data_IF_138019160251
#
_entry.id   IF_138019160251
#
_cell.length_a   1.000
_cell.length_b   1.000
_cell.length_c   1.000
_cell.angle_alpha   90.00
_cell.angle_beta   90.00
_cell.angle_gamma   90.00
#
_symmetry.space_group_name_H-M   'P 1'
#
loop_
_entity.id
_entity.type
_entity.pdbx_description
1 polymer ?
#
# COMPACT_ATOMS: atom_id res chain seq x y z
N UNK A 1 -17.87 -13.83 46.46
CA UNK A 1 -18.56 -14.22 47.17
C UNK A 1 -18.07 -15.83 46.86
N UNK A 2 -16.89 -16.02 47.05
CA UNK A 2 -16.66 -17.29 48.54
C UNK A 2 -17.36 -18.80 48.06
N UNK A 3 -16.76 -19.69 48.16
CA UNK A 3 -16.78 -20.79 49.54
C UNK A 3 -15.53 -21.21 49.04
N UNK A 4 -14.87 -21.24 50.13
CA UNK A 4 -13.66 -22.32 50.22
C UNK A 4 -14.01 -23.70 51.61
N UNK A 5 -13.59 -24.87 51.27
CA UNK A 5 -13.20 -25.54 52.35
C UNK A 5 -12.47 -26.90 51.47
N UNK A 6 -11.60 -27.08 52.40
CA UNK A 6 -10.59 -27.37 52.96
C UNK A 6 -10.55 -29.22 53.70
N UNK A 7 -10.38 -29.85 53.35
CA UNK A 7 -10.05 -31.31 54.54
C UNK A 7 -8.71 -31.83 54.75
N UNK A 8 -8.21 -32.04 55.74
CA UNK A 8 -7.08 -32.66 55.95
C UNK A 8 -7.09 -33.71 56.69
N UNK A 9 -5.78 -34.10 56.36
CA UNK A 9 -5.04 -35.36 57.16
C UNK A 9 -5.33 -36.92 56.60
N UNK A 10 -4.41 -37.42 56.96
CA UNK A 10 -3.25 -38.18 57.70
C UNK A 10 -2.39 -39.32 56.67
N UNK A 11 -1.24 -38.69 57.70
CA UNK A 11 -0.14 -39.64 57.72
C UNK A 11 0.62 -41.06 56.83
N UNK A 12 1.37 -41.11 56.97
CA UNK A 12 2.62 -42.02 56.88
C UNK A 12 4.07 -41.85 55.62
N UNK A 13 5.00 -42.20 56.64
CA UNK A 13 6.48 -42.01 55.78
C UNK A 13 6.34 -43.28 54.63
N UNK A 14 7.37 -42.80 53.48
CA UNK A 14 8.90 -43.24 53.44
C UNK A 14 9.20 -43.06 52.12
N UNK A 15 10.53 -42.94 51.80
CA UNK A 15 11.41 -42.98 51.16
C UNK A 15 11.71 -41.66 50.10
N UNK A 16 12.83 -41.00 50.40
CA UNK A 16 13.44 -39.98 49.72
C UNK A 16 14.03 -40.62 48.49
N UNK A 17 13.69 -40.50 47.23
CA UNK A 17 14.46 -40.94 46.06
C UNK A 17 14.74 -39.49 45.37
N UNK A 18 16.21 -38.95 45.18
CA UNK A 18 16.83 -38.23 44.84
C UNK A 18 16.62 -38.32 43.59
N UNK A 19 15.41 -37.86 42.58
CA UNK A 19 15.76 -37.51 41.21
C UNK A 19 16.37 -36.09 40.95
N UNK A 20 17.60 -36.86 40.52
CA UNK A 20 18.49 -35.56 40.00
C UNK A 20 17.96 -34.86 38.90
N UNK A 21 17.41 -33.67 38.65
CA UNK A 21 17.01 -32.96 38.10
C UNK A 21 17.73 -32.39 37.19
N UNK A 22 17.91 -32.99 36.02
CA UNK A 22 18.45 -32.72 34.81
C UNK A 22 18.34 -31.10 34.78
N UNK A 23 18.70 -30.20 34.41
CA UNK A 23 18.48 -29.12 34.27
C UNK A 23 17.16 -29.09 32.93
N UNK A 24 15.89 -28.77 32.62
CA UNK A 24 15.37 -28.32 31.60
C UNK A 24 15.97 -27.57 31.28
N UNK A 25 16.63 -27.71 29.63
CA UNK A 25 17.29 -26.31 28.80
C UNK A 25 16.28 -25.41 28.48
N UNK A 26 16.24 -25.00 28.50
CA UNK A 26 15.03 -23.61 28.67
C UNK A 26 15.22 -23.68 26.58
N UNK A 27 14.30 -24.34 26.39
CA UNK A 27 13.38 -24.88 25.11
C UNK A 27 12.52 -23.11 24.45
N UNK A 28 12.76 -22.19 25.60
CA UNK A 28 11.66 -21.58 25.83
C UNK A 28 12.14 -19.79 25.27
N UNK A 29 13.26 -19.81 24.42
CA UNK A 29 13.54 -18.81 23.96
C UNK A 29 14.16 -18.61 22.21
N UNK A 30 13.64 -19.75 21.55
CA UNK A 30 13.55 -19.26 20.02
C UNK A 30 12.66 -18.81 19.64
N UNK A 31 11.49 -18.24 19.87
CA UNK A 31 10.67 -17.20 19.23
C UNK A 31 10.21 -15.91 19.58
N UNK A 32 10.94 -14.91 19.03
CA UNK A 32 10.08 -13.53 19.27
C UNK A 32 8.62 -14.01 18.55
N UNK A 33 7.79 -13.71 19.78
CA UNK A 33 6.38 -13.66 19.25
C UNK A 33 5.66 -12.90 18.14
N UNK A 34 4.71 -13.31 17.59
CA UNK A 34 4.61 -12.64 16.18
C UNK A 34 4.43 -10.96 16.51
N UNK A 35 5.20 -10.46 15.82
CA UNK A 35 5.27 -8.89 15.74
C UNK A 35 4.44 -8.38 14.87
N UNK A 36 3.42 -7.55 14.77
CA UNK A 36 2.92 -6.92 13.62
C UNK A 36 3.93 -5.94 13.60
N UNK A 37 4.62 -6.07 12.40
CA UNK A 37 5.51 -4.96 12.05
C UNK A 37 4.88 -3.98 11.36
N UNK A 38 4.85 -2.31 11.93
CA UNK A 38 4.48 -0.96 11.43
C UNK A 38 5.76 -0.15 10.68
N UNK A 39 5.77 0.14 9.56
CA UNK A 39 6.84 0.56 8.75
C UNK A 39 6.42 1.37 7.79
N UNK A 40 6.93 2.80 7.78
CA UNK A 40 6.60 3.90 6.54
C UNK A 40 7.49 3.97 5.47
N UNK A 41 7.73 3.62 4.26
CA UNK A 41 8.96 3.64 4.07
C UNK A 41 8.79 5.01 2.35
N UNK A 42 10.07 5.68 2.73
CA UNK A 42 10.57 6.49 1.42
C UNK A 42 11.80 5.96 0.70
N UNK A 43 11.51 6.21 -0.52
CA UNK A 43 12.83 6.16 -1.37
C UNK A 43 13.78 7.42 -1.27
N UNK A 44 14.61 7.50 -1.33
CA UNK A 44 15.43 8.61 -1.12
C UNK A 44 16.65 8.68 -2.17
N UNK A 45 16.30 10.29 -2.36
CA UNK A 45 16.87 10.33 -3.84
C UNK A 45 18.36 10.45 -3.22
N UNK A 46 19.44 9.81 -4.48
CA UNK A 46 21.05 9.46 -4.14
C UNK A 46 21.49 11.10 -4.10
N UNK A 47 21.64 12.11 -4.56
CA UNK A 47 22.16 13.46 -4.18
C UNK A 47 21.28 13.72 -3.07
N UNK A 48 20.43 13.40 -2.18
CA UNK A 48 20.32 13.98 -1.00
C UNK A 48 20.46 13.33 0.49
N UNK A 49 21.13 11.83 0.05
CA UNK A 49 21.40 11.15 1.39
C UNK A 49 22.19 11.50 2.20
N UNK A 50 23.48 12.52 2.48
CA UNK A 50 24.12 13.19 3.04
C UNK A 50 23.57 14.22 3.81
N UNK A 51 22.94 15.11 3.06
CA UNK A 51 22.08 15.96 3.77
C UNK A 51 21.11 15.75 4.68
N UNK A 52 20.30 14.45 4.25
CA UNK A 52 19.01 13.81 4.87
C UNK A 52 20.39 12.90 6.11
N UNK A 53 21.40 12.35 5.98
CA UNK A 53 21.94 11.90 7.16
C UNK A 53 22.45 12.77 8.03
N UNK A 54 22.87 14.40 7.85
CA UNK A 54 23.17 15.42 9.01
C UNK A 54 21.74 16.10 9.42
N UNK A 55 20.66 15.75 8.44
CA UNK A 55 19.31 16.04 9.80
C UNK A 55 18.86 15.23 10.77
N UNK A 56 19.25 13.54 10.02
CA UNK A 56 18.80 12.51 10.83
C UNK A 56 19.75 12.67 12.14
N UNK A 57 21.43 12.97 12.16
CA UNK A 57 21.85 13.40 13.30
C UNK A 57 21.24 14.63 14.47
N UNK A 58 20.55 15.37 13.21
CA UNK A 58 20.08 16.41 14.45
C UNK A 58 18.88 16.30 15.55
N UNK A 59 18.41 15.15 15.22
CA UNK A 59 17.12 14.41 15.70
C UNK A 59 17.12 14.11 17.45
N UNK A 60 18.50 13.89 17.70
CA UNK A 60 18.79 13.02 19.01
C UNK A 60 18.58 11.46 19.00
N UNK A 61 19.00 10.88 20.10
CA UNK A 61 18.37 9.74 19.96
C UNK A 61 19.90 8.32 19.77
N UNK A 62 19.52 7.56 20.36
CA UNK A 62 20.77 6.62 19.70
C UNK A 62 21.05 6.07 18.31
N UNK A 63 22.41 6.19 18.20
CA UNK A 63 22.58 6.07 16.71
C UNK A 63 23.98 4.78 16.73
N UNK A 64 23.50 3.93 15.63
CA UNK A 64 24.05 2.37 15.00
C UNK A 64 25.51 3.07 13.92
N UNK A 65 26.10 3.00 13.59
CA UNK A 65 26.70 3.20 12.44
C UNK A 65 26.89 2.09 11.62
N UNK A 66 26.67 2.05 10.29
CA UNK A 66 26.23 1.60 9.17
C UNK A 66 26.84 -0.06 9.29
N UNK A 67 25.88 -0.88 9.57
CA UNK A 67 26.18 -2.53 9.16
C UNK A 67 25.65 -3.19 8.36
N UNK A 68 26.35 -4.10 7.68
CA UNK A 68 25.78 -4.73 6.13
C UNK A 68 24.56 -5.79 6.50
N UNK A 69 23.79 -5.94 5.92
CA UNK A 69 22.96 -6.87 6.20
C UNK A 69 22.65 -7.50 4.64
N UNK A 70 23.04 -8.72 4.48
CA UNK A 70 22.55 -10.10 3.31
C UNK A 70 21.48 -10.41 3.67
N UNK A 71 20.49 -10.34 2.82
CA UNK A 71 19.27 -11.51 2.43
C UNK A 71 19.25 -12.22 1.36
N UNK A 72 18.88 -13.31 1.63
CA UNK A 72 18.62 -14.19 0.40
C UNK A 72 17.06 -14.83 0.52
N UNK A 73 16.37 -14.25 -0.52
CA UNK A 73 14.95 -14.11 -0.57
C UNK A 73 14.70 -15.59 -0.96
N UNK A 74 13.92 -16.29 -1.17
CA UNK A 74 13.82 -17.54 -1.17
C UNK A 74 11.85 -18.27 -1.83
N UNK A 75 11.45 -19.13 -2.97
CA UNK A 75 10.56 -19.04 -3.30
C UNK A 75 10.09 -20.57 -3.86
N UNK A 76 9.52 -21.11 -4.22
CA UNK A 76 9.32 -22.14 -4.57
C UNK A 76 9.46 -21.76 -6.44
N UNK A 77 9.57 -22.64 -6.92
CA UNK A 77 9.39 -22.78 -8.98
C UNK A 77 8.05 -21.73 -9.40
N UNK A 78 6.87 -22.93 -8.94
CA UNK A 78 5.45 -21.94 -9.25
C UNK A 78 5.12 -20.75 -8.13
N UNK A 79 6.05 -20.31 -7.52
CA UNK A 79 5.40 -19.06 -6.87
C UNK A 79 4.34 -19.15 -6.08
N UNK A 80 4.88 -20.42 -4.96
CA UNK A 80 3.50 -20.84 -4.01
C UNK A 80 3.72 -19.71 -2.95
N UNK A 81 4.50 -19.01 -2.22
CA UNK A 81 4.42 -18.50 -1.24
C UNK A 81 3.90 -16.63 -1.57
N UNK A 82 4.61 -16.61 -2.68
CA UNK A 82 3.55 -15.25 -3.70
C UNK A 82 2.54 -15.56 -3.42
N UNK A 83 2.18 -16.56 -3.89
CA UNK A 83 0.58 -16.96 -4.23
C UNK A 83 -0.45 -16.81 -3.22
N UNK A 84 0.25 -16.71 -1.59
CA UNK A 84 -0.19 -16.78 -0.24
C UNK A 84 -0.07 -15.98 0.30
N UNK A 85 0.62 -14.60 -0.23
CA UNK A 85 1.18 -13.23 -0.28
C UNK A 85 2.07 -13.93 1.33
N UNK A 86 2.97 -14.36 0.96
CA UNK A 86 4.19 -15.13 1.63
C UNK A 86 5.75 -14.24 1.18
N UNK A 87 6.08 -14.06 2.27
CA UNK A 87 7.35 -13.79 1.79
C UNK A 87 8.77 -14.25 2.91
N UNK A 88 9.51 -15.39 2.41
CA UNK A 88 10.53 -15.86 2.80
C UNK A 88 11.90 -15.65 3.00
N UNK A 89 12.79 -15.06 3.44
CA UNK A 89 14.18 -15.00 3.96
C UNK A 89 15.11 -15.32 5.10
N UNK A 90 16.42 -15.39 4.26
CA UNK A 90 17.51 -15.55 5.52
C UNK A 90 18.23 -14.34 5.59
N UNK A 91 18.29 -13.59 6.65
CA UNK A 91 19.29 -12.37 6.90
C UNK A 91 20.62 -13.06 7.47
N UNK A 92 21.57 -12.25 7.08
CA UNK A 92 22.99 -12.41 7.63
C UNK A 92 23.35 -10.88 8.09
N UNK A 93 23.88 -10.95 9.77
CA UNK A 93 24.29 -9.61 9.84
C UNK A 93 25.50 -9.99 11.30
N UNK A 94 26.63 -9.19 10.77
CA UNK A 94 27.63 -9.96 11.49
C UNK A 94 28.05 -11.33 12.00
N UNK A 95 27.57 -12.49 11.06
CA UNK A 95 27.98 -13.70 11.22
C UNK A 95 26.57 -13.98 11.97
N UNK A 96 25.63 -13.69 12.40
CA UNK A 96 24.56 -14.05 13.05
C UNK A 96 23.15 -14.20 11.80
N UNK A 97 22.43 -14.90 11.99
CA UNK A 97 21.54 -15.62 11.10
C UNK A 97 20.15 -15.32 11.13
N UNK A 98 19.54 -15.14 10.85
CA UNK A 98 17.77 -15.31 11.38
C UNK A 98 16.95 -15.41 10.12
N UNK A 99 16.06 -16.27 10.08
CA UNK A 99 14.83 -16.64 9.05
C UNK A 99 13.86 -15.26 9.71
N UNK A 100 13.15 -14.96 8.61
CA UNK A 100 12.06 -14.44 8.68
C UNK A 100 10.97 -14.89 7.72
N UNK A 101 9.69 -14.75 7.99
CA UNK A 101 8.50 -15.04 7.29
C UNK A 101 7.62 -13.68 7.44
N UNK A 102 7.19 -13.27 6.16
CA UNK A 102 6.04 -12.02 6.32
C UNK A 102 5.01 -12.49 5.50
N UNK A 103 3.93 -12.16 6.15
CA UNK A 103 2.76 -13.16 5.75
C UNK A 103 1.53 -11.74 5.15
N UNK A 104 0.42 -11.71 4.73
CA UNK A 104 0.02 -11.11 4.52
C UNK A 104 -0.49 -9.86 5.38
N UNK A 105 -0.66 -8.79 4.71
CA UNK A 105 -1.27 -7.31 5.17
C UNK A 105 -1.68 -5.90 4.55
N UNK A 106 -1.50 -5.47 5.72
CA UNK A 106 -2.43 -4.14 4.87
C UNK A 106 -1.22 -3.04 4.09
N UNK A 107 -1.26 -2.35 3.07
CA UNK A 107 -0.63 -1.32 2.77
C UNK A 107 -1.12 -0.11 2.14
N UNK A 108 -1.16 1.17 3.14
CA UNK A 108 -1.66 2.43 2.34
C UNK A 108 -0.45 3.52 2.60
N UNK A 109 -0.70 3.82 1.31
CA UNK A 109 0.54 4.66 0.53
C UNK A 109 2.00 4.62 1.13
N UNK A 110 2.54 3.33 1.36
CA UNK A 110 3.61 3.08 1.56
C UNK A 110 4.06 2.91 3.30
N UNK A 111 2.80 3.09 4.46
CA UNK A 111 2.61 2.58 5.30
C UNK A 111 2.05 0.87 5.12
N UNK A 112 3.35 0.51 5.91
CA UNK A 112 2.81 -1.28 5.71
C UNK A 112 2.58 -1.36 6.93
N UNK A 113 1.56 -2.50 7.66
CA UNK A 113 0.90 -3.15 8.73
C UNK A 113 1.36 -4.64 8.45
N UNK A 114 2.02 -5.54 8.82
CA UNK A 114 1.83 -6.86 8.74
C UNK A 114 2.78 -8.03 10.08
N UNK A 115 2.19 -8.98 9.78
CA UNK A 115 2.95 -10.22 11.00
C UNK A 115 3.71 -10.34 10.54
N UNK A 116 5.05 -10.28 11.36
CA UNK A 116 6.23 -10.93 11.09
C UNK A 116 6.65 -11.61 11.65
N UNK A 117 7.12 -12.99 11.79
CA UNK A 117 7.93 -14.05 12.27
C UNK A 117 9.47 -14.15 12.17
N UNK A 118 10.07 -14.20 13.21
CA UNK A 118 11.26 -13.86 13.24
C UNK A 118 12.12 -15.57 14.26
N UNK A 119 12.95 -15.99 13.35
CA UNK A 119 13.28 -17.15 14.18
C UNK A 119 15.20 -17.09 14.07
N UNK A 120 15.72 -17.04 14.93
CA UNK A 120 17.11 -16.93 14.87
C UNK A 120 17.67 -18.39 14.21
N UNK A 121 18.52 -18.19 13.31
CA UNK A 121 19.52 -19.44 13.04
C UNK A 121 21.03 -19.52 13.69
N UNK A 122 21.12 -20.77 13.74
CA UNK A 122 23.06 -21.22 14.18
C UNK A 122 23.70 -20.90 12.59
N UNK A 123 23.11 -21.32 11.24
CA UNK A 123 23.78 -21.59 9.95
C UNK A 123 22.80 -20.67 9.16
N UNK A 124 22.77 -20.44 8.36
CA UNK A 124 21.93 -19.80 6.81
C UNK A 124 21.46 -21.30 6.02
N UNK A 125 20.56 -21.47 6.74
CA UNK A 125 20.35 -22.82 6.20
C UNK A 125 18.76 -22.71 6.71
N UNK A 126 17.95 -22.89 5.81
CA UNK A 126 16.30 -22.84 6.01
C UNK A 126 15.72 -24.50 6.61
N UNK A 127 15.00 -24.08 7.87
CA UNK A 127 14.24 -25.13 8.62
C UNK A 127 12.93 -24.40 8.92
N UNK A 128 11.95 -24.67 7.63
CA UNK A 128 10.50 -24.16 7.95
C UNK A 128 9.71 -25.04 8.92
N UNK A 129 10.34 -26.40 9.49
CA UNK A 129 9.44 -26.63 11.04
C UNK A 129 9.69 -25.75 12.11
N UNK A 130 10.62 -24.63 11.74
CA UNK A 130 10.95 -23.52 13.14
C UNK A 130 9.87 -22.65 13.05
N UNK A 131 9.17 -22.18 12.13
CA UNK A 131 7.99 -21.28 12.12
C UNK A 131 6.84 -21.84 12.50
N UNK A 132 6.00 -21.15 13.45
CA UNK A 132 4.86 -21.50 14.36
C UNK A 132 3.55 -22.10 13.27
N UNK A 133 2.49 -22.73 13.57
CA UNK A 133 1.44 -23.54 12.81
C UNK A 133 0.73 -22.16 12.00
N UNK A 134 0.47 -21.50 12.77
CA UNK A 134 -0.63 -20.13 12.37
C UNK A 134 0.13 -18.93 11.25
N UNK A 135 1.41 -19.45 10.99
CA UNK A 135 2.11 -18.49 9.65
C UNK A 135 1.39 -19.70 8.25
N UNK A 136 1.10 -20.75 8.17
CA UNK A 136 0.57 -21.53 7.04
C UNK A 136 -0.41 -21.73 6.59
N UNK A 137 -1.42 -21.72 5.68
CA UNK A 137 -2.67 -21.59 4.98
C UNK A 137 -3.53 -22.96 5.81
N UNK A 138 -4.23 -22.67 6.83
CA UNK A 138 -5.12 -23.78 6.84
C UNK A 138 -4.12 -24.87 8.65
N UNK A 139 -3.54 -24.04 9.12
CA UNK A 139 -2.33 -24.16 10.10
C UNK A 139 -1.52 -25.65 10.07
N UNK A 140 -0.87 -25.46 8.70
CA UNK A 140 -0.33 -26.79 8.57
C UNK A 140 0.80 -26.34 7.33
N UNK A 141 1.99 -26.50 7.87
CA UNK A 141 2.92 -26.57 7.08
C UNK A 141 3.26 -27.65 5.85
N UNK A 142 2.59 -27.41 4.52
CA UNK A 142 2.47 -28.28 3.32
C UNK A 142 3.62 -29.30 3.09
N UNK A 143 3.71 -30.56 3.39
CA UNK A 143 4.88 -31.48 3.33
C UNK A 143 5.78 -31.27 2.65
N UNK A 144 5.65 -31.23 1.08
CA UNK A 144 6.61 -31.01 -0.23
C UNK A 144 7.14 -29.71 -0.07
N UNK A 145 6.55 -28.65 0.78
CA UNK A 145 7.28 -27.58 0.93
C UNK A 145 8.51 -26.60 1.01
N UNK A 146 9.05 -27.48 2.19
CA UNK A 146 10.57 -27.47 2.37
C UNK A 146 11.57 -28.17 1.15
N UNK A 147 11.23 -28.49 0.33
CA UNK A 147 11.85 -29.76 -0.38
C UNK A 147 12.01 -28.80 -1.75
N UNK A 148 10.77 -27.67 -2.22
CA UNK A 148 10.31 -27.38 -3.32
C UNK A 148 10.99 -25.63 -3.74
N UNK A 149 10.99 -25.09 -2.03
CA UNK A 149 11.78 -23.74 -1.63
C UNK A 149 13.16 -23.72 -2.15
N UNK A 150 13.24 -22.88 -3.07
CA UNK A 150 15.23 -22.42 -3.24
C UNK A 150 15.26 -20.98 -3.97
N UNK A 151 16.76 -20.61 -3.44
CA UNK A 151 16.82 -19.32 -3.74
C UNK A 151 16.41 -18.55 -4.84
N UNK A 152 15.90 -17.55 -4.85
CA UNK A 152 14.88 -16.80 -5.58
C UNK A 152 16.24 -15.30 -6.06
N UNK A 153 16.44 -14.22 -4.94
CA UNK A 153 16.95 -13.20 -5.42
C UNK A 153 17.64 -13.15 -3.92
N UNK A 154 19.00 -11.96 -3.82
CA UNK A 154 19.24 -11.66 -3.47
C UNK A 154 19.20 -9.71 -2.51
N UNK A 155 19.39 -9.63 -1.61
CA UNK A 155 19.50 -8.38 -1.19
C UNK A 155 20.85 -7.75 -0.65
N UNK A 156 21.80 -6.61 -0.59
CA UNK A 156 22.97 -7.29 -0.16
C UNK A 156 23.10 -5.15 -0.02
N UNK A 157 23.51 -4.81 1.43
CA UNK A 157 23.40 -3.24 1.76
C UNK A 157 23.76 -3.05 2.77
N UNK A 158 23.97 -2.12 3.11
CA UNK A 158 24.58 -1.06 4.33
C UNK A 158 23.29 -0.59 4.83
N UNK A 159 23.15 -0.87 6.27
CA UNK A 159 21.97 -0.43 7.56
C UNK A 159 22.25 0.65 8.34
N UNK A 160 22.17 2.17 8.69
CA UNK A 160 22.51 2.74 9.21
C UNK A 160 21.07 3.05 10.07
N UNK A 161 21.08 3.43 11.38
CA UNK A 161 20.37 3.63 12.22
C UNK A 161 20.53 4.35 13.40
N UNK A 162 19.05 4.93 13.36
CA UNK A 162 18.79 6.20 14.47
C UNK A 162 17.80 5.65 15.16
N UNK A 163 17.86 5.08 17.16
CA UNK A 163 16.75 5.06 17.38
C UNK A 163 16.05 6.29 18.48
N UNK A 164 14.68 7.04 18.06
CA UNK A 164 14.46 7.97 18.30
C UNK A 164 13.15 7.80 19.45
N UNK A 165 12.91 8.42 20.06
CA UNK A 165 11.38 8.79 21.12
C UNK A 165 10.40 9.70 20.44
N UNK A 166 9.27 9.51 20.25
CA UNK A 166 8.29 10.63 19.43
C UNK A 166 7.14 10.75 20.80
N UNK A 167 6.63 11.14 21.03
CA UNK A 167 5.85 11.39 21.88
C UNK A 167 5.35 9.99 22.40
N UNK A 168 6.46 9.38 23.40
CA UNK A 168 6.28 8.27 24.08
C UNK A 168 6.38 6.99 23.15
N UNK A 169 6.51 7.05 21.58
CA UNK A 169 6.93 5.76 20.92
C UNK A 169 8.56 6.05 20.59
N UNK A 170 8.67 4.48 20.62
CA UNK A 170 9.91 4.54 19.94
C UNK A 170 10.19 3.73 18.50
N UNK A 171 11.02 4.42 18.01
CA UNK A 171 10.80 4.26 16.64
C UNK A 171 12.17 4.59 16.02
N UNK A 172 12.39 2.65 14.94
CA UNK A 172 13.46 3.06 14.71
C UNK A 172 13.84 3.60 13.27
N UNK A 173 14.66 4.58 12.83
CA UNK A 173 14.82 5.32 11.70
C UNK A 173 16.01 4.20 10.73
N UNK A 174 15.66 3.76 9.79
CA UNK A 174 17.10 3.01 9.26
C UNK A 174 17.00 3.71 7.44
N UNK A 175 18.31 3.49 7.47
CA UNK A 175 18.77 4.22 6.26
C UNK A 175 19.75 3.06 5.64
N UNK A 176 18.78 2.72 4.29
CA UNK A 176 18.99 1.76 3.49
C UNK A 176 20.40 1.71 2.24
N UNK A 177 21.62 1.67 1.69
CA UNK A 177 22.10 1.64 0.51
C UNK A 177 22.96 0.66 0.11
N UNK A 178 22.33 0.32 -0.93
CA UNK A 178 23.01 -0.84 -1.66
C UNK A 178 22.28 -1.57 -3.05
N UNK A 179 21.99 -3.13 -2.66
CA UNK A 179 21.71 -3.25 -4.12
C UNK A 179 20.63 -4.71 -3.92
N UNK A 180 19.51 -4.69 -4.65
CA UNK A 180 18.88 -5.92 -4.82
C UNK A 180 19.40 -6.72 -6.20
N UNK A 181 19.51 -8.12 -6.46
CA UNK A 181 19.98 -8.79 -7.38
C UNK A 181 19.53 -10.20 -7.83
N UNK A 182 18.82 -10.45 -9.15
CA UNK A 182 18.32 -11.42 -9.18
C UNK A 182 19.28 -11.58 -10.93
N UNK A 183 20.12 -13.23 -10.78
CA UNK A 183 20.61 -13.19 -11.79
C UNK A 183 21.41 -12.46 -12.44
N UNK A 184 21.80 -11.95 -13.50
CA UNK A 184 22.22 -10.69 -14.34
C UNK A 184 21.49 -9.45 -13.95
N UNK A 185 20.85 -9.57 -13.27
CA UNK A 185 19.87 -8.39 -12.87
C UNK A 185 20.18 -7.09 -11.36
N UNK A 186 20.27 -6.21 -11.47
CA UNK A 186 20.67 -5.41 -10.36
C UNK A 186 19.57 -4.23 -10.61
N UNK A 187 19.92 -3.41 -9.20
CA UNK A 187 18.95 -2.75 -9.13
C UNK A 187 19.07 -2.06 -7.57
N UNK A 188 19.38 -0.91 -7.88
CA UNK A 188 20.27 0.42 -6.25
C UNK A 188 19.43 -0.07 -5.13
N UNK A 189 19.53 0.04 -3.65
CA UNK A 189 18.53 0.66 -2.72
C UNK A 189 18.86 1.79 -2.29
N UNK A 190 17.85 2.68 -2.41
CA UNK A 190 18.61 3.98 -1.25
C UNK A 190 17.67 4.07 -0.71
N UNK A 191 16.93 3.86 0.31
CA UNK A 191 15.44 3.74 1.31
C UNK A 191 15.59 4.32 2.91
N UNK A 192 14.83 4.91 3.14
CA UNK A 192 14.33 5.55 4.42
C UNK A 192 13.20 4.76 4.82
N UNK A 193 13.29 3.68 5.83
CA UNK A 193 12.24 3.02 6.88
C UNK A 193 12.03 3.47 7.94
N UNK A 194 10.62 3.84 8.56
CA UNK A 194 10.77 4.47 9.84
C UNK A 194 10.02 3.23 10.19
N UNK A 195 10.47 2.79 11.74
CA UNK A 195 9.33 0.99 12.09
C UNK A 195 9.04 1.67 13.23
N UNK A 196 8.07 1.38 13.63
CA UNK A 196 7.25 1.83 15.10
C UNK A 196 8.10 0.20 15.86
N UNK A 197 8.66 0.33 16.89
CA UNK A 197 9.27 -0.91 17.86
C UNK A 197 8.18 -0.83 18.94
N UNK A 198 7.57 0.73 19.50
CA UNK A 198 6.17 -0.06 20.18
C UNK A 198 5.90 2.02 20.45
N UNK A 199 4.71 1.63 20.78
CA UNK A 199 3.98 3.25 20.89
C UNK A 199 2.72 3.03 19.66
N UNK A 200 2.35 4.48 19.48
CA UNK A 200 1.30 4.82 18.46
C UNK A 200 2.10 4.86 16.99
N UNK A 201 1.07 4.11 15.91
CA UNK A 201 1.26 4.55 14.55
C UNK A 201 1.27 5.81 14.03
N UNK A 202 0.40 6.84 14.56
CA UNK A 202 0.45 8.22 14.77
C UNK A 202 2.22 9.10 15.20
N UNK A 203 2.95 8.54 15.85
CA UNK A 203 3.83 8.92 16.00
C UNK A 203 4.70 8.99 14.66
N UNK A 204 5.05 7.56 13.79
CA UNK A 204 5.69 7.48 12.84
C UNK A 204 5.14 8.50 11.78
N UNK A 205 4.17 8.95 11.40
CA UNK A 205 3.15 9.81 10.40
C UNK A 205 3.86 11.27 11.16
N UNK A 206 3.96 11.52 12.21
CA UNK A 206 4.17 12.63 13.17
C UNK A 206 5.96 13.03 12.10
N UNK A 207 6.89 11.90 12.72
CA UNK A 207 8.36 12.23 12.57
C UNK A 207 8.52 11.90 11.13
N UNK A 208 7.30 11.34 10.34
CA UNK A 208 7.53 11.20 8.80
C UNK A 208 7.27 12.52 8.05
N UNK A 209 6.53 13.69 8.44
CA UNK A 209 5.85 15.15 7.98
C UNK A 209 7.46 15.88 8.83
N UNK A 210 8.16 15.50 9.62
CA UNK A 210 9.64 16.29 10.07
C UNK A 210 10.17 16.13 8.68
N UNK A 211 10.16 14.68 8.58
CA UNK A 211 11.45 14.61 7.71
C UNK A 211 11.27 14.75 6.19
N UNK A 212 9.97 14.59 5.57
CA UNK A 212 9.48 15.11 3.97
C UNK A 212 9.60 16.66 4.14
N UNK A 213 9.43 17.75 5.10
CA UNK A 213 9.79 18.77 5.15
C UNK A 213 11.41 19.21 4.58
N UNK A 214 12.00 18.03 4.14
CA UNK A 214 13.66 18.39 3.35
C UNK A 214 12.98 17.68 2.12
N UNK A 215 13.55 18.23 1.11
CA UNK A 215 13.83 17.54 -0.34
C UNK A 215 14.57 16.32 -0.30
N UNK A 216 14.08 15.76 -1.56
CA UNK A 216 14.80 14.20 -1.77
C UNK A 216 14.01 13.32 -1.03
N UNK A 217 13.24 12.93 -0.55
CA UNK A 217 12.56 12.06 0.08
C UNK A 217 10.95 12.36 -1.21
N UNK A 218 10.71 10.29 -1.46
CA UNK A 218 9.48 10.20 -1.78
C UNK A 218 8.74 8.73 -1.31
N UNK A 219 7.58 9.21 -0.96
CA UNK A 219 7.13 7.95 -0.17
C UNK A 219 6.87 6.98 -1.23
N UNK A 220 7.56 5.66 -0.83
CA UNK A 220 7.45 5.11 -1.71
C UNK A 220 6.64 3.41 -1.60
N UNK A 221 5.90 2.56 -2.25
CA UNK A 221 5.19 1.90 -2.08
C UNK A 221 5.83 -0.39 -1.98
N UNK A 222 6.39 0.05 -3.21
CA UNK A 222 7.79 -0.82 -3.74
C UNK A 222 8.46 -1.41 -2.31
N UNK A 223 8.63 -2.81 -2.09
CA UNK A 223 9.54 -3.26 -1.04
C UNK A 223 10.42 -3.66 -2.06
N UNK A 224 11.76 -3.95 -1.18
CA UNK A 224 12.49 -4.97 -1.55
C UNK A 224 12.40 -5.91 -2.38
N UNK A 225 11.49 -6.99 -1.47
CA UNK A 225 11.46 -8.00 -2.20
C UNK A 225 10.32 -7.80 -3.44
N UNK A 226 9.54 -7.17 -3.53
CA UNK A 226 8.48 -6.71 -4.47
C UNK A 226 9.56 -6.00 -5.75
N UNK A 227 10.66 -5.69 -5.83
CA UNK A 227 11.55 -5.54 -6.50
C UNK A 227 12.54 -6.74 -7.48
N UNK A 228 12.80 -6.90 -5.98
CA UNK A 228 13.75 -8.36 -6.36
C UNK A 228 12.68 -9.59 -7.17
N UNK A 229 11.32 -9.77 -6.36
CA UNK A 229 10.54 -10.32 -7.40
C UNK A 229 10.28 -10.38 -9.02
N UNK A 230 10.17 -8.93 -9.09
CA UNK A 230 10.16 -8.25 -11.11
C UNK A 230 11.56 -8.91 -11.41
N UNK A 231 12.65 -8.36 -10.67
CA UNK A 231 14.18 -8.52 -11.28
C UNK A 231 13.79 -10.18 -11.74
N UNK A 232 13.65 -11.03 -10.71
CA UNK A 232 13.96 -12.59 -11.05
C UNK A 232 12.82 -13.18 -12.32
N UNK A 233 12.08 -12.21 -12.58
CA UNK A 233 11.32 -12.34 -13.18
C UNK A 233 11.24 -11.68 -15.11
N UNK A 234 12.95 -12.12 -15.12
CA UNK A 234 13.74 -11.02 -16.54
C UNK A 234 13.34 -9.47 -16.29
N UNK A 235 13.29 -8.89 -15.68
CA UNK A 235 12.88 -7.23 -15.24
C UNK A 235 12.30 -6.54 -16.56
N UNK A 236 10.68 -7.33 -16.84
CA UNK A 236 10.51 -6.51 -17.76
C UNK A 236 10.37 -5.35 -17.87
N UNK A 237 10.50 -4.44 -18.61
CA UNK A 237 9.29 -2.75 -18.39
C UNK A 237 8.32 -2.75 -18.41
N UNK A 238 8.19 -2.13 -17.43
CA UNK A 238 6.25 -1.66 -16.57
C UNK A 238 6.32 -0.78 -17.73
N UNK A 239 4.61 -0.80 -18.08
CA UNK A 239 4.26 0.11 -19.12
C UNK A 239 3.27 0.11 -17.90
N UNK A 240 2.71 1.98 -18.76
CA UNK A 240 1.23 2.69 -18.32
C UNK A 240 0.04 1.51 -18.05
N UNK A 241 -0.52 1.29 -16.77
CA UNK A 241 -1.49 0.74 -16.71
C UNK A 241 -3.04 2.00 -16.43
N UNK A 242 -4.27 1.73 -17.40
CA UNK A 242 -5.34 2.18 -16.72
C UNK A 242 -5.78 1.55 -15.10
N UNK A 243 -6.52 2.60 -14.87
CA UNK A 243 -7.69 3.00 -13.67
C UNK A 243 -8.08 1.34 -13.65
N UNK A 244 -8.13 0.19 -12.83
CA UNK A 244 -8.79 -0.63 -12.71
C UNK A 244 -10.67 -0.02 -12.33
N UNK A 245 -11.47 -1.18 -12.48
CA UNK A 245 -12.62 -0.75 -11.72
C UNK A 245 -12.52 -1.61 -10.35
N UNK A 246 -12.76 -0.35 -9.18
CA UNK A 246 -12.18 -0.66 -7.63
C UNK A 246 -13.44 -1.88 -7.47
N UNK A 247 -12.59 -2.66 -6.82
CA UNK A 247 -13.23 -4.00 -6.18
C UNK A 247 -13.32 -3.35 -4.39
N UNK A 248 -14.22 -3.73 -4.13
CA UNK A 248 -14.95 -3.32 -2.21
C UNK A 248 -15.80 -5.04 -2.04
N UNK A 249 -15.61 -5.41 -1.01
CA UNK A 249 -15.85 -6.37 -0.48
C UNK A 249 -17.62 -6.57 -0.66
N UNK A 250 -18.09 -7.82 -0.69
CA UNK A 250 -19.58 -7.74 -0.91
C UNK A 250 -20.68 -7.02 0.19
N UNK A 251 -20.38 -6.79 1.38
CA UNK A 251 -21.02 -5.76 2.63
C UNK A 251 -20.46 -5.18 3.05
N UNK A 252 -19.02 -4.19 1.74
CA UNK A 252 -18.45 -2.62 2.50
C UNK A 252 -19.35 -1.94 2.95
N UNK A 253 -19.09 -0.82 4.06
CA UNK A 253 -19.83 0.06 4.36
C UNK A 253 -19.45 1.17 3.37
N UNK A 254 -20.26 2.48 3.75
CA UNK A 254 -19.43 3.65 2.62
C UNK A 254 -18.49 4.29 3.02
N UNK A 255 -17.96 4.47 4.18
CA UNK A 255 -16.34 4.43 4.64
C UNK A 255 -15.57 3.70 4.21
N UNK A 256 -15.45 2.26 4.13
CA UNK A 256 -14.76 1.25 3.32
C UNK A 256 -14.72 1.79 1.73
N UNK A 257 -15.97 2.50 1.04
CA UNK A 257 -16.03 2.55 -0.30
C UNK A 257 -15.08 3.43 -0.50
N UNK A 258 -15.00 4.53 0.40
CA UNK A 258 -14.15 5.52 0.43
C UNK A 258 -12.95 5.40 0.45
N UNK A 259 -12.34 4.58 1.90
CA UNK A 259 -11.29 4.06 1.90
C UNK A 259 -10.27 3.52 1.04
N UNK A 260 -11.06 2.49 0.42
CA UNK A 260 -11.00 1.98 -0.83
C UNK A 260 -10.04 2.38 -2.54
N UNK A 261 -11.26 3.51 -2.37
CA UNK A 261 -11.16 4.63 -3.49
C UNK A 261 -9.97 5.31 -3.66
N UNK A 262 -10.02 6.14 -2.16
CA UNK A 262 -9.21 6.81 -1.92
C UNK A 262 -7.36 6.18 -2.28
N UNK A 263 -7.59 5.09 -1.55
CA UNK A 263 -6.45 4.01 -1.80
C UNK A 263 -6.08 3.64 -3.36
N UNK A 264 -6.89 2.98 -4.15
CA UNK A 264 -6.84 3.28 -5.32
C UNK A 264 -6.06 4.15 -6.57
N UNK A 265 -6.81 5.16 -5.91
CA UNK A 265 -6.34 6.57 -6.47
C UNK A 265 -4.38 6.68 -6.25
N UNK A 266 -3.89 6.50 -4.90
CA UNK A 266 -2.96 6.94 -4.18
C UNK A 266 -2.03 6.15 -4.75
N UNK A 267 -2.19 4.28 -4.95
CA UNK A 267 -1.49 3.23 -5.70
C UNK A 267 -1.47 3.58 -7.10
N UNK A 268 -2.21 4.27 -7.87
CA UNK A 268 -2.06 4.67 -9.56
C UNK A 268 -1.06 5.71 -9.32
N UNK A 269 -1.48 6.77 -8.15
CA UNK A 269 -0.26 7.54 -8.33
C UNK A 269 1.70 7.34 -8.19
N UNK A 270 1.32 6.51 -7.21
CA UNK A 270 2.53 5.69 -6.75
C UNK A 270 3.37 4.85 -7.82
N UNK A 271 2.49 4.48 -8.41
CA UNK A 271 2.65 3.34 -9.61
C UNK A 271 3.08 4.26 -10.96
N UNK A 272 2.62 5.02 -11.30
CA UNK A 272 2.84 6.23 -12.29
C UNK A 272 4.37 6.93 -11.80
N UNK A 273 4.16 7.59 -10.91
CA UNK A 273 5.74 8.22 -10.27
C UNK A 273 6.75 7.20 -10.67
N UNK A 274 6.40 5.85 -9.97
CA UNK A 274 7.83 5.22 -10.40
C UNK A 274 8.45 4.55 -11.55
N UNK A 275 7.31 4.90 -12.71
CA UNK A 275 7.05 4.88 -14.28
C UNK A 275 8.09 6.20 -14.94
N UNK A 276 7.53 7.42 -14.33
CA UNK A 276 8.11 8.73 -14.67
C UNK A 276 9.54 8.62 -14.19
N UNK A 277 9.98 8.53 -12.97
CA UNK A 277 11.02 8.39 -12.61
C UNK A 277 12.30 7.25 -12.82
N UNK A 278 11.52 6.43 -13.83
CA UNK A 278 12.61 5.45 -14.54
C UNK A 278 12.65 5.39 -15.95
N UNK A 279 12.42 6.81 -16.10
CA UNK A 279 12.46 7.46 -17.84
C UNK A 279 11.40 7.24 -18.15
N UNK A 280 10.13 7.22 -17.74
CA UNK A 280 8.79 6.99 -18.83
C UNK A 280 8.11 8.36 -18.90
N UNK A 281 8.54 9.26 -19.60
CA UNK A 281 7.70 10.59 -19.52
C UNK A 281 6.59 10.83 -19.60
N UNK A 282 5.50 9.40 -20.39
CA UNK A 282 4.24 9.59 -20.70
C UNK A 282 3.51 9.44 -19.41
N UNK A 283 3.95 9.14 -18.83
CA UNK A 283 3.39 8.55 -17.21
C UNK A 283 3.25 10.07 -16.46
N UNK A 284 3.64 11.14 -16.37
CA UNK A 284 3.54 11.71 -16.12
C UNK A 284 1.66 12.64 -16.38
N UNK A 285 1.57 12.26 -17.56
CA UNK A 285 0.03 13.06 -17.52
C UNK A 285 -0.45 11.55 -16.27
N UNK A 286 -0.34 10.39 -16.05
CA UNK A 286 -1.24 9.59 -15.51
C UNK A 286 -1.22 9.92 -14.06
N UNK A 287 0.08 10.52 -13.36
CA UNK A 287 0.34 11.18 -12.07
C UNK A 287 -0.47 11.90 -11.78
N UNK A 288 -0.60 13.15 -12.76
CA UNK A 288 -1.93 14.39 -12.89
C UNK A 288 -3.19 13.25 -12.39
N UNK A 289 -3.58 12.59 -13.40
CA UNK A 289 -4.80 11.88 -13.31
C UNK A 289 -5.37 11.14 -12.65
N UNK A 290 -4.46 10.49 -11.98
CA UNK A 290 -4.05 9.71 -9.71
C UNK A 290 -4.04 10.79 -9.17
N UNK A 291 -3.68 11.96 -9.23
CA UNK A 291 -4.46 13.39 -8.24
C UNK A 291 -5.82 13.93 -8.73
N UNK A 292 -5.84 13.65 -9.98
CA UNK A 292 -7.26 13.92 -10.19
C UNK A 292 -8.34 12.95 -9.41
N UNK A 293 -7.96 11.97 -9.88
CA UNK A 293 -8.58 10.91 -9.25
C UNK A 293 -9.46 11.07 -7.73
N UNK A 294 -8.10 11.35 -6.50
CA UNK A 294 -7.97 11.54 -5.52
C UNK A 294 -8.76 13.03 -5.04
N UNK A 295 -8.80 13.76 -5.61
CA UNK A 295 -9.94 14.75 -5.85
C UNK A 295 -11.66 14.36 -6.29
N UNK A 296 -11.48 13.47 -7.18
CA UNK A 296 -12.82 13.34 -7.61
C UNK A 296 -13.26 12.30 -6.12
N UNK A 297 -12.88 10.85 -5.49
CA UNK A 297 -13.35 10.37 -4.89
C UNK A 297 -13.71 11.57 -3.26
N UNK A 298 -12.98 12.46 -3.05
CA UNK A 298 -13.19 13.35 -1.98
C UNK A 298 -14.69 14.27 -2.31
N UNK A 299 -14.66 14.17 -3.68
CA UNK A 299 -15.91 14.66 -4.05
C UNK A 299 -17.08 14.20 -4.05
N UNK A 300 -17.35 12.79 -4.69
CA UNK A 300 -18.29 11.78 -4.98
C UNK A 300 -18.96 11.55 -3.05
N UNK A 301 -17.70 11.30 -2.33
CA UNK A 301 -18.16 11.15 -1.13
C UNK A 301 -18.37 12.56 -0.05
N UNK A 302 -18.95 13.92 -0.77
CA UNK A 302 -18.30 15.10 0.04
C UNK A 302 -20.08 15.27 0.58
N UNK A 303 -21.43 14.54 -0.32
CA UNK A 303 -22.68 14.61 0.22
C UNK A 303 -22.70 14.02 1.66
N UNK A 304 -21.48 12.73 2.61
CA UNK A 304 -21.41 12.58 3.87
C UNK A 304 -19.98 13.28 4.30
N UNK A 305 -19.11 13.37 3.35
CA UNK A 305 -17.82 13.64 4.11
C UNK A 305 -17.53 15.07 4.18
N UNK A 306 -17.90 16.33 5.06
CA UNK A 306 -17.68 17.21 4.75
C UNK A 306 -16.49 17.93 4.05
N UNK A 307 -16.64 19.16 3.12
CA UNK A 307 -15.41 19.73 2.60
C UNK A 307 -14.30 19.90 3.54
N UNK A 308 -14.64 20.49 4.53
CA UNK A 308 -13.58 21.08 5.30
C UNK A 308 -12.64 20.20 6.48
N UNK A 309 -13.09 18.76 6.27
CA UNK A 309 -12.64 17.23 6.26
C UNK A 309 -11.07 17.22 5.89
N UNK A 310 -11.21 17.31 4.60
CA UNK A 310 -10.34 17.28 3.72
C UNK A 310 -9.83 18.50 2.94
N UNK A 311 -10.08 19.77 3.59
CA UNK A 311 -9.60 21.20 3.45
C UNK A 311 -7.92 21.08 3.24
N UNK A 312 -7.34 20.50 4.20
CA UNK A 312 -5.78 20.83 3.75
C UNK A 312 -5.20 19.63 2.80
N UNK A 313 -5.61 18.94 2.81
CA UNK A 313 -5.04 17.75 2.09
C UNK A 313 -5.52 18.46 0.70
N UNK A 314 -6.75 19.17 0.05
CA UNK A 314 -6.89 19.87 -0.97
C UNK A 314 -5.67 20.63 -1.20
N UNK A 315 -5.40 21.89 -0.06
CA UNK A 315 -4.61 23.00 -0.57
C UNK A 315 -2.90 22.01 -0.77
N UNK A 316 -2.37 21.09 -0.33
CA UNK A 316 -1.48 20.25 -0.63
C UNK A 316 -1.66 19.80 -1.54
N UNK A 317 -2.68 19.06 -2.33
CA UNK A 317 -2.68 18.74 -3.34
C UNK A 317 -2.65 19.39 -4.60
N UNK A 318 -3.09 20.94 -4.40
CA UNK A 318 -3.22 22.08 -5.35
C UNK A 318 -1.31 22.10 -5.15
N UNK A 319 -0.73 22.95 -4.35
CA UNK A 319 0.91 22.65 -4.70
C UNK A 319 1.78 21.70 -5.46
N UNK A 320 1.10 20.77 -4.78
CA UNK A 320 2.00 19.37 -5.44
C UNK A 320 1.39 19.44 -6.89
N UNK A 321 0.56 19.90 -7.65
CA UNK A 321 0.17 19.45 -9.02
C UNK A 321 0.50 20.87 -9.75
N UNK A 322 0.36 21.68 -8.75
CA UNK A 322 1.20 23.22 -9.15
C UNK A 322 2.57 22.58 -9.64
N UNK A 323 3.63 22.40 -8.92
CA UNK A 323 4.64 21.72 -8.85
C UNK A 323 5.24 20.26 -10.05
N UNK A 324 4.11 19.29 -10.20
CA UNK A 324 4.41 19.15 -11.10
C UNK A 324 3.80 19.17 -12.51
N UNK A 325 3.36 20.26 -12.82
CA UNK A 325 3.17 21.05 -13.57
C UNK A 325 3.97 21.48 -14.31
N UNK A 326 4.52 22.45 -13.19
CA UNK A 326 5.66 23.69 -13.75
C UNK A 326 7.19 22.66 -14.07
N UNK A 327 7.25 21.76 -13.39
CA UNK A 327 8.64 20.71 -13.44
C UNK A 327 8.67 20.01 -14.67
N UNK A 328 10.07 20.19 -15.67
CA UNK A 328 10.29 19.30 -16.60
C UNK A 328 11.03 18.04 -15.78
N UNK A 329 11.75 18.11 -15.19
CA UNK A 329 12.63 16.97 -14.28
C UNK A 329 11.21 16.22 -13.34
N UNK A 330 11.20 14.78 -13.53
CA UNK A 330 10.69 13.78 -12.91
C UNK A 330 11.11 13.74 -11.71
N UNK A 331 12.56 14.18 -11.48
CA UNK A 331 13.49 13.55 -10.19
C UNK A 331 13.14 15.07 -9.40
N UNK A 332 13.13 16.30 -9.93
CA UNK A 332 12.83 17.46 -9.12
C UNK A 332 11.50 17.51 -8.53
N UNK A 333 10.50 16.96 -9.67
CA UNK A 333 9.21 17.38 -9.52
C UNK A 333 8.52 16.38 -8.70
N UNK A 334 9.26 15.00 -8.72
CA UNK A 334 9.14 14.10 -7.33
C UNK A 334 9.44 13.73 -5.93
N UNK A 335 10.43 14.08 -6.09
CA UNK A 335 11.54 14.34 -4.91
C UNK A 335 11.30 15.63 -4.32
N UNK A 336 10.12 16.59 -4.68
CA UNK A 336 9.81 17.36 -3.94
C UNK A 336 9.26 17.74 -2.78
N UNK A 337 9.36 18.50 -1.63
CA UNK A 337 8.36 18.75 -0.87
C UNK A 337 6.97 18.84 -0.84
N UNK A 338 6.67 19.56 -1.74
CA UNK A 338 4.99 19.25 -1.80
C UNK A 338 4.44 18.16 -2.41
N UNK A 339 4.93 17.58 -3.37
CA UNK A 339 4.84 16.16 -3.52
C UNK A 339 4.54 14.90 -2.69
N UNK A 340 6.10 15.45 -1.67
CA UNK A 340 6.36 14.17 -0.49
C UNK A 340 5.02 14.67 0.68
N UNK A 341 4.81 15.64 0.81
CA UNK A 341 3.66 16.28 1.55
C UNK A 341 2.42 16.05 1.28
N UNK A 342 2.04 16.05 0.03
CA UNK A 342 0.18 15.72 -0.46
C UNK A 342 0.52 14.15 0.01
N UNK A 343 1.09 13.11 -0.74
CA UNK A 343 1.21 11.72 -0.66
C UNK A 343 0.89 11.52 1.32
N UNK A 344 1.91 11.95 2.22
CA UNK A 344 1.80 11.48 3.18
C UNK A 344 0.62 11.91 3.93
N UNK A 345 0.48 13.37 3.71
CA UNK A 345 -1.12 13.97 3.96
C UNK A 345 -2.18 13.12 3.55
N UNK A 346 -2.23 12.21 2.55
CA UNK A 346 -3.08 11.34 2.33
C UNK A 346 -3.36 10.14 2.87
N UNK A 347 -2.17 9.79 3.16
CA UNK A 347 -1.60 8.31 3.60
C UNK A 347 -2.21 8.72 5.37
N UNK A 348 -1.96 9.77 5.77
CA UNK A 348 -2.26 10.33 7.27
C UNK A 348 -3.93 9.94 7.51
N UNK A 349 -4.22 11.21 6.43
CA UNK A 349 -5.81 11.25 6.62
C UNK A 349 -6.38 9.59 6.49
N UNK A 350 -5.84 8.58 5.72
CA UNK A 350 -6.62 7.38 5.52
C UNK A 350 -6.19 6.57 6.89
N UNK A 351 -5.04 6.67 7.37
CA UNK A 351 -4.68 5.85 8.50
C UNK A 351 -5.21 6.28 9.74
N UNK A 352 -5.44 7.40 9.86
CA UNK A 352 -6.33 8.08 11.18
C UNK A 352 -7.35 8.33 11.42
N UNK A 353 -7.94 8.06 10.21
CA UNK A 353 -9.59 8.11 9.19
C UNK A 353 -9.85 9.57 10.17
N UNK A 354 -8.86 10.81 9.28
CA UNK A 354 -8.95 11.90 10.15
C UNK A 354 -10.41 13.17 9.34
N UNK A 355 -11.23 12.27 9.11
CA UNK A 355 -12.70 12.98 8.15
C UNK A 355 -13.40 12.75 9.22
N UNK A 356 -13.47 11.76 10.96
CA UNK A 356 -14.30 11.03 11.54
C UNK A 356 -14.75 12.31 12.51
N UNK A 357 -13.76 12.69 13.44
CA UNK A 357 -14.08 14.28 13.83
C UNK A 357 -15.10 15.12 13.43
N UNK A 358 -15.32 15.19 11.98
CA UNK A 358 -15.78 16.31 11.30
C UNK A 358 -17.29 15.85 10.88
N UNK A 359 -17.39 14.52 11.02
CA UNK A 359 -19.20 14.09 11.19
C UNK A 359 -19.82 14.31 11.52
N UNK A 360 -21.50 14.51 12.25
CA UNK A 360 -21.68 14.52 12.87
C UNK A 360 -23.01 13.53 12.77
N UNK A 361 -24.00 12.74 13.64
CA UNK A 361 -24.75 12.04 14.36
C UNK A 361 -25.51 11.38 13.04
N UNK A 362 -25.47 12.22 11.49
CA UNK A 362 -26.54 11.84 10.80
C UNK A 362 -25.31 11.41 9.89
N UNK A 363 -24.35 11.92 9.56
CA UNK A 363 -22.96 11.51 8.85
C UNK A 363 -22.39 10.26 8.83
N UNK A 364 -22.40 10.54 10.63
CA UNK A 364 -21.91 8.63 11.08
C UNK A 364 -22.83 7.68 10.38
N UNK A 365 -24.48 7.95 11.15
CA UNK A 365 -25.08 6.71 10.51
C UNK A 365 -25.04 6.35 9.28
N UNK A 366 -24.79 7.32 8.55
CA UNK A 366 -24.98 7.04 6.93
C UNK A 366 -23.35 6.85 6.32
N UNK A 367 -22.62 7.09 6.89
CA UNK A 367 -21.26 6.61 6.77
C UNK A 367 -21.26 5.14 6.49
N UNK A 368 -21.71 4.68 7.51
CA UNK A 368 -22.03 3.29 7.87
C UNK A 368 -22.71 2.14 6.81
N UNK A 369 -23.86 3.25 6.38
CA UNK A 369 -24.65 2.51 4.71
C UNK A 369 -23.76 1.74 4.00
N UNK A 370 -24.37 0.65 3.64
CA UNK A 370 -24.10 -0.44 2.55
C UNK A 370 -23.37 1.04 0.98
N UNK A 371 -22.14 0.67 0.92
CA UNK A 371 -21.55 1.15 -0.41
C UNK A 371 -22.05 0.73 -1.78
N UNK A 372 -22.57 -0.58 -1.71
CA UNK A 372 -23.58 -0.92 -3.34
C UNK A 372 -24.30 -0.10 -3.23
N UNK A 373 -25.20 0.29 -2.07
CA UNK A 373 -26.71 0.85 -2.29
C UNK A 373 -26.30 2.31 -2.50
N UNK A 374 -25.18 3.10 -2.34
CA UNK A 374 -24.88 4.37 -2.61
C UNK A 374 -24.42 4.48 -4.10
N UNK A 375 -23.65 3.02 -4.35
CA UNK A 375 -23.03 2.71 -5.79
C UNK A 375 -24.12 2.55 -7.22
N UNK A 376 -25.21 2.37 -6.50
CA UNK A 376 -26.50 1.64 -7.55
C UNK A 376 -26.62 3.17 -7.56
N UNK A 377 -27.46 4.17 -6.87
CA UNK A 377 -27.42 5.48 -6.52
C UNK A 377 -26.72 6.34 -7.28
N UNK A 378 -25.40 6.09 -7.26
CA UNK A 378 -24.43 7.25 -8.10
C UNK A 378 -24.70 6.71 -9.72
N UNK A 379 -24.54 5.14 -9.76
CA UNK A 379 -24.10 5.03 -10.97
C UNK A 379 -25.16 5.60 -12.22
N UNK A 380 -26.64 5.60 -11.54
CA UNK A 380 -28.04 5.70 -12.02
C UNK A 380 -27.99 7.28 -12.34
N UNK A 381 -27.24 8.36 -11.69
CA UNK A 381 -27.00 9.55 -11.71
C UNK A 381 -26.41 10.06 -13.08
N UNK A 382 -25.28 9.40 -12.68
CA UNK A 382 -23.87 9.34 -14.08
C UNK A 382 -24.36 9.10 -15.48
N UNK A 383 -24.95 7.79 -15.32
CA UNK A 383 -25.28 7.50 -16.67
C UNK A 383 -26.28 8.26 -17.36
N UNK A 384 -27.41 8.99 -16.48
CA UNK A 384 -28.35 10.48 -16.65
C UNK A 384 -27.60 10.82 -17.31
N UNK A 385 -26.65 11.82 -16.61
CA UNK A 385 -25.99 12.74 -17.12
C UNK A 385 -25.11 12.39 -18.01
N UNK A 386 -24.38 11.67 -18.31
CA UNK A 386 -23.57 11.12 -19.78
C UNK A 386 -24.85 11.34 -20.44
N UNK A 387 -26.20 10.85 -20.81
CA UNK A 387 -26.78 10.21 -21.85
C UNK A 387 -27.58 11.84 -21.99
N UNK A 388 -27.61 12.71 -20.84
CA UNK A 388 -28.32 13.93 -21.02
C UNK A 388 -27.55 15.08 -21.81
N UNK A 389 -26.16 15.04 -21.58
CA UNK A 389 -24.82 15.53 -21.92
C UNK A 389 -24.46 15.19 -23.44
N UNK A 390 -24.59 13.94 -23.88
CA UNK A 390 -23.96 13.86 -25.00
C UNK A 390 -25.08 12.90 -26.20
N UNK A 391 -26.19 12.99 -25.54
CA UNK A 391 -27.41 12.45 -26.58
C UNK A 391 -27.53 13.12 -27.87
N UNK A 392 -27.08 14.05 -27.97
CA UNK A 392 -27.43 14.65 -29.10
C UNK A 392 -25.63 15.06 -29.77
N UNK A 393 -25.15 15.23 -30.78
CA UNK A 393 -23.66 16.12 -30.97
C UNK A 393 -23.59 17.02 -31.30
N UNK A 394 -22.27 17.53 -30.81
CA UNK A 394 -21.80 18.56 -29.90
C UNK A 394 -21.07 19.94 -30.72
N UNK A 395 -20.52 19.13 -31.96
CA UNK A 395 -19.72 19.62 -33.20
C UNK A 395 -18.40 19.91 -32.00
N UNK A 396 -18.39 21.29 -32.48
CA UNK A 396 -16.97 22.01 -32.15
C UNK A 396 -16.99 21.95 -30.33
N UNK A 397 -18.22 21.94 -29.43
CA UNK A 397 -18.16 22.01 -28.50
C UNK A 397 -17.79 20.36 -27.66
N UNK A 398 -17.56 19.29 -28.46
CA UNK A 398 -17.22 17.81 -27.37
C UNK A 398 -15.65 18.28 -25.95
N UNK A 399 -15.04 19.07 -26.84
CA UNK A 399 -13.41 19.47 -25.76
C UNK A 399 -14.60 20.23 -24.45
N UNK A 400 -15.37 21.26 -24.37
CA UNK A 400 -15.78 21.78 -23.16
C UNK A 400 -16.18 20.76 -22.15
N UNK A 401 -16.62 19.26 -23.08
CA UNK A 401 -17.33 18.63 -21.80
C UNK A 401 -16.19 17.51 -21.39
N UNK A 402 -15.12 17.43 -21.63
CA UNK A 402 -14.08 16.57 -21.18
C UNK A 402 -13.49 16.87 -19.83
N UNK A 403 -13.66 17.77 -19.33
CA UNK A 403 -14.32 17.30 -17.38
C UNK A 403 -15.06 16.77 -17.10
N UNK A 404 -16.39 16.42 -17.32
CA UNK A 404 -17.48 16.18 -17.03
C UNK A 404 -17.54 14.63 -17.35
N UNK A 405 -16.93 14.64 -18.64
CA UNK A 405 -16.98 12.98 -19.21
C UNK A 405 -15.77 12.27 -18.44
N UNK A 406 -14.69 12.76 -18.03
CA UNK A 406 -13.77 12.47 -17.22
C UNK A 406 -14.37 12.08 -15.68
N UNK A 407 -15.05 12.95 -15.00
CA UNK A 407 -15.55 12.84 -14.25
C UNK A 407 -16.41 12.16 -13.73
N UNK A 408 -17.32 11.71 -14.52
CA UNK A 408 -18.38 10.68 -14.70
C UNK A 408 -17.63 9.21 -15.28
N UNK A 409 -16.95 9.13 -16.21
CA UNK A 409 -15.56 7.70 -16.52
C UNK A 409 -15.50 7.35 -14.76
N UNK A 410 -14.74 8.40 -14.06
CA UNK A 410 -13.95 7.80 -12.66
C UNK A 410 -14.98 7.52 -11.81
N UNK A 411 -16.35 8.11 -11.87
CA UNK A 411 -17.34 7.96 -10.89
C UNK A 411 -17.37 6.66 -11.49
N UNK A 412 -17.77 6.22 -12.11
CA UNK A 412 -18.53 4.94 -12.40
C UNK A 412 -17.20 3.84 -12.49
N UNK A 413 -15.86 3.95 -12.54
CA UNK A 413 -14.48 3.23 -12.23
C UNK A 413 -14.34 2.69 -10.45
N UNK A 414 -14.99 3.67 -9.79
CA UNK A 414 -14.82 3.43 -8.15
C UNK A 414 -15.87 3.10 -8.16
N UNK A 415 -17.16 3.01 -8.32
CA UNK A 415 -18.47 2.51 -8.24
C UNK A 415 -19.06 1.14 -8.60
N UNK A 416 -18.31 0.70 -9.94
CA UNK A 416 -18.90 -0.68 -10.71
C UNK A 416 -18.60 -1.60 -10.01
N UNK A 417 -17.85 -1.76 -8.88
CA UNK A 417 -17.21 -3.31 -8.72
C UNK A 417 -17.64 -4.34 -8.13
N UNK A 418 -19.32 -3.92 -8.14
CA UNK A 418 -19.95 -4.97 -7.52
C UNK A 418 -20.88 -5.90 -8.80
N UNK A 419 -20.65 -5.40 -9.79
CA UNK A 419 -21.29 -5.97 -10.96
C UNK A 419 -20.39 -6.97 -11.99
N UNK A 420 -20.69 -7.21 -12.83
CA UNK A 420 -19.89 -8.37 -13.74
C UNK A 420 -18.90 -7.65 -14.42
N UNK A 421 -17.64 -7.95 -14.16
CA UNK A 421 -16.48 -7.29 -15.16
C UNK A 421 -16.62 -7.14 -16.53
N UNK A 422 -16.98 -7.96 -17.20
CA UNK A 422 -16.83 -8.08 -18.68
C UNK A 422 -18.12 -7.13 -19.08
N UNK A 423 -19.40 -6.77 -18.69
CA UNK A 423 -20.60 -5.68 -18.41
C UNK A 423 -19.97 -4.09 -18.59
N UNK A 424 -18.95 -3.80 -17.62
CA UNK A 424 -18.70 -3.07 -17.14
C UNK A 424 -17.73 -2.53 -18.36
N UNK A 425 -16.35 -3.31 -18.52
CA UNK A 425 -15.54 -3.38 -19.02
C UNK A 425 -16.02 -2.31 -20.55
N UNK A 426 -16.60 -3.49 -20.62
CA UNK A 426 -17.66 -2.97 -22.53
C UNK A 426 -18.29 -1.80 -22.43
N UNK A 427 -18.94 -1.54 -21.24
CA UNK A 427 -19.61 0.05 -21.01
C UNK A 427 -18.60 0.98 -21.04
N UNK A 428 -17.26 0.49 -20.34
CA UNK A 428 -16.66 1.54 -20.58
C UNK A 428 -15.81 2.28 -21.61
N UNK A 429 -15.31 0.75 -21.95
CA UNK A 429 -14.67 1.34 -23.56
C UNK A 429 -15.10 2.16 -24.22
N UNK A 430 -16.38 1.94 -24.50
CA UNK A 430 -17.48 3.16 -25.64
C UNK A 430 -17.13 4.68 -24.83
N UNK A 431 -17.37 4.85 -23.59
CA UNK A 431 -16.93 6.36 -22.76
C UNK A 431 -15.39 6.65 -22.68
N UNK A 432 -14.52 5.97 -22.90
CA UNK A 432 -13.18 5.78 -22.58
C UNK A 432 -12.72 6.39 -23.97
N UNK A 433 -13.24 5.49 -25.45
CA UNK A 433 -13.26 5.73 -26.53
C UNK A 433 -13.71 6.78 -27.03
N UNK A 434 -14.53 7.66 -26.74
CA UNK A 434 -15.02 8.95 -26.98
C UNK A 434 -14.23 9.97 -26.27
N UNK A 435 -14.11 9.59 -25.31
CA UNK A 435 -12.52 10.65 -24.20
C UNK A 435 -11.36 10.88 -24.84
N UNK A 436 -10.95 9.63 -25.41
CA UNK A 436 -9.88 9.49 -25.81
C UNK A 436 -9.97 10.39 -27.65
N UNK A 437 -10.92 9.95 -28.19
CA UNK A 437 -11.03 10.29 -29.95
C UNK A 437 -11.33 12.05 -29.54
N UNK A 438 -12.07 12.58 -28.71
CA UNK A 438 -11.59 14.10 -28.11
C UNK A 438 -10.84 14.92 -28.01
N UNK A 439 -9.64 14.01 -27.17
CA UNK A 439 -8.34 14.35 -27.01
C UNK A 439 -7.79 14.45 -27.93
N UNK A 440 -7.73 13.39 -29.13
CA UNK A 440 -6.83 13.23 -30.22
C UNK A 440 -7.24 13.94 -31.48
N UNK A 441 -8.80 14.54 -31.26
CA UNK A 441 -9.21 15.13 -32.24
C UNK A 441 -9.53 14.73 -33.43
N UNK A 442 -10.31 13.09 -33.17
CA UNK A 442 -10.66 12.39 -34.50
C UNK A 442 -12.29 12.27 -34.55
N UNK A 443 -12.83 13.28 -35.34
CA UNK A 443 -13.92 14.09 -35.24
C UNK A 443 -14.54 12.62 -35.63
N UNK A 444 -14.28 11.42 -36.39
CA UNK A 444 -15.38 10.34 -37.25
C UNK A 444 -15.47 9.38 -35.92
N UNK A 445 -14.52 9.05 -35.26
CA UNK A 445 -14.56 8.08 -34.40
C UNK A 445 -15.29 8.77 -32.87
N UNK A 446 -15.13 9.83 -32.89
CA UNK A 446 -16.04 10.89 -31.82
C UNK A 446 -17.55 10.32 -31.94
N UNK A 447 -18.17 10.58 -32.92
CA UNK A 447 -19.32 10.19 -33.63
C UNK A 447 -19.42 8.87 -33.04
N UNK A 448 -18.72 7.93 -33.70
CA UNK A 448 -18.72 6.66 -33.23
C UNK A 448 -19.08 5.72 -31.86
N UNK A 449 -17.89 6.17 -31.31
CA UNK A 449 -18.02 6.42 -30.25
C UNK A 449 -18.94 6.71 -29.04
N UNK A 450 -19.78 8.27 -29.47
CA UNK A 450 -20.56 8.78 -29.22
C UNK A 450 -22.03 7.76 -29.43
N UNK A 451 -22.40 7.45 -30.24
CA UNK A 451 -23.08 6.57 -30.99
C UNK A 451 -23.22 5.46 -30.14
N UNK A 452 -22.58 4.62 -29.69
CA UNK A 452 -22.36 3.36 -29.18
C UNK A 452 -22.69 3.40 -27.61
N UNK A 453 -21.59 4.40 -27.26
CA UNK A 453 -22.01 4.75 -25.90
C UNK A 453 -23.31 5.38 -25.36
N UNK A 454 -24.41 6.04 -26.15
CA UNK A 454 -25.44 5.99 -25.98
C UNK A 454 -26.73 5.45 -25.85
N UNK A 455 -26.41 4.44 -26.82
CA UNK A 455 -27.45 3.38 -27.13
C UNK A 455 -27.18 2.27 -26.22
N UNK A 456 -25.91 2.17 -25.92
CA UNK A 456 -25.28 0.58 -25.37
C UNK A 456 -26.17 0.51 -23.67
N UNK A 457 -26.83 -0.41 -23.30
CA UNK A 457 -27.74 -0.66 -21.62
C UNK A 457 -26.74 -0.89 -20.81
N UNK A 458 -27.38 -0.02 -19.80
CA UNK A 458 -26.55 0.20 -18.36
C UNK A 458 -26.45 -1.10 -17.76
N UNK A 459 -25.41 -2.02 -17.33
CA UNK A 459 -25.12 -3.07 -17.21
C UNK A 459 -25.10 -3.43 -15.45
N UNK A 460 -26.00 -2.33 -15.00
CA UNK A 460 -26.39 -2.21 -13.31
C UNK A 460 -28.12 -2.34 -13.10
N UNK A 461 -28.65 -2.48 -14.27
CA UNK A 461 -30.09 -2.75 -14.81
C UNK A 461 -30.27 -4.68 -15.02
N UNK A 462 -29.29 -5.22 -14.68
CA UNK A 462 -29.63 -6.30 -15.04
C UNK A 462 -28.95 -7.44 -13.47
N UNK A 463 -28.57 -6.39 -12.81
CA UNK A 463 -28.27 -7.10 -11.66
C UNK A 463 -28.90 -7.93 -10.26
N UNK A 464 -30.34 -7.87 -10.73
CA UNK A 464 -31.37 -9.08 -10.13
C UNK A 464 -31.93 -10.11 -10.41
N UNK A 465 -31.09 -10.36 -11.66
CA UNK A 465 -31.49 -11.95 -12.34
C UNK A 465 -30.09 -13.05 -11.83
N UNK A 466 -30.11 -13.35 -10.37
CA UNK A 466 -29.36 -14.21 -10.01
C UNK A 466 -29.85 -15.15 -8.93
#
# INVERSE_FOLDING_TARGET
MAIWRKILSTDKKERVKFAVILPICDITHKYKAMAQEIELKFIVNHDAVDALRDHLQTLGGEHHAPSQLQNIYYETPDKWLRGHDMGLRIRGENGRYEMTMKIAGRVTGGLHQRPEYNVALSEPTLDLALLPQEVWPNGELPADLASRVQPLFSTDFYREKWLVDVDGSRIEIALDLGEVKAGECAEPICELELELLSGETRAVLKLANQLVSQAGLRQGSLSKAARGYHLAQGNAPRGIRPTAVLKAPAKASIEQGLEAALELALSQWQYHEELWVRGNDAAKADVLAAMGLVRHALMLFGGIVPRKASAHLRDLLTQSEATLVSEVSAITAIYSTQTAMAKLALTEWLVTKAWQPFLDAKAQAKIADSFKRFADIHLSRHAAELKATFGQPLGDRYRDQLPRLTRDIDSILLLAGYYDANAVQAWLENWQGLRHAIVTGQRIEVEHFRNEAIFQEPFWLHSGKR
#
